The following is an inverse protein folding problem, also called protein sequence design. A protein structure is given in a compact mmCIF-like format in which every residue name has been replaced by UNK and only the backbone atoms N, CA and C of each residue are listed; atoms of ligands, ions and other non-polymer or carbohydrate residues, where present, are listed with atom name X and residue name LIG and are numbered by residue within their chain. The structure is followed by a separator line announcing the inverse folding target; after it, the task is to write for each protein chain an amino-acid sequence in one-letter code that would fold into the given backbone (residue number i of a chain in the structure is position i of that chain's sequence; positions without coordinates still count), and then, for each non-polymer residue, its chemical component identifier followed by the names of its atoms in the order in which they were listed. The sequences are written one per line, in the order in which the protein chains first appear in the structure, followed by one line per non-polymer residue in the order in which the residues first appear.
data_IF_536020523451
#
_entry.id   IF_536020523451
#
_cell.length_a   1.000
_cell.length_b   1.000
_cell.length_c   1.000
_cell.angle_alpha   90.00
_cell.angle_beta   90.00
_cell.angle_gamma   90.00
#
_symmetry.space_group_name_H-M   'P 1'
#
loop_
_entity.id
_entity.type
_entity.pdbx_description
1 polymer ?
#
# COMPACT_ATOMS: atom_id res chain seq x y z
N UNK A 1 -10.93 -61.52 71.82
CA UNK A 1 -10.96 -61.12 70.38
C UNK A 1 -10.10 -59.98 70.32
N UNK A 2 -8.76 -59.92 71.00
CA UNK A 2 -7.63 -58.86 70.91
C UNK A 2 -7.35 -58.88 69.57
N UNK A 3 -7.02 -57.55 69.10
CA UNK A 3 -6.68 -57.21 67.72
C UNK A 3 -5.47 -56.91 67.93
N UNK A 4 -4.51 -57.57 67.42
CA UNK A 4 -3.18 -57.26 67.40
C UNK A 4 -2.89 -55.14 66.64
N UNK A 5 -1.78 -54.77 67.13
CA UNK A 5 -1.08 -53.60 67.48
C UNK A 5 -0.98 -53.60 65.47
N UNK A 6 -0.60 -52.51 64.80
CA UNK A 6 -0.08 -52.15 63.94
C UNK A 6 1.31 -51.84 63.34
N UNK A 7 1.54 -52.33 62.58
CA UNK A 7 3.27 -52.54 62.03
C UNK A 7 3.77 -51.17 61.89
N UNK A 8 5.54 -51.12 62.07
CA UNK A 8 5.94 -49.70 62.13
C UNK A 8 6.22 -49.04 60.83
N UNK A 9 5.91 -48.15 60.42
CA UNK A 9 6.49 -46.92 59.30
C UNK A 9 7.89 -47.37 58.79
N UNK A 10 7.91 -47.34 56.98
CA UNK A 10 9.10 -47.32 56.63
C UNK A 10 9.88 -46.60 56.63
N UNK A 11 11.52 -47.08 56.57
CA UNK A 11 12.66 -45.81 57.08
C UNK A 11 12.53 -45.05 55.78
N UNK A 12 13.07 -43.61 55.76
CA UNK A 12 13.45 -42.76 54.72
C UNK A 12 14.42 -43.10 53.43
N UNK A 13 13.95 -42.61 51.99
CA UNK A 13 14.76 -42.59 51.32
C UNK A 13 16.11 -42.26 51.23
N UNK A 14 17.10 -43.05 50.06
CA UNK A 14 18.46 -42.61 50.35
C UNK A 14 18.94 -41.23 49.61
N UNK A 15 19.71 -40.38 50.30
CA UNK A 15 20.38 -38.85 49.65
C UNK A 15 20.71 -39.13 48.05
N UNK A 16 20.53 -38.41 46.98
CA UNK A 16 20.44 -38.37 46.02
C UNK A 16 22.31 -38.26 45.74
N UNK A 17 22.91 -38.93 44.46
CA UNK A 17 24.03 -38.99 43.85
C UNK A 17 24.83 -37.46 44.00
N UNK A 18 26.03 -37.36 43.66
CA UNK A 18 26.56 -36.37 43.84
C UNK A 18 27.07 -35.72 42.21
N UNK A 19 26.92 -34.35 42.22
CA UNK A 19 26.78 -34.35 40.99
C UNK A 19 28.04 -34.05 39.84
N UNK A 20 28.49 -34.63 38.67
CA UNK A 20 29.56 -35.52 38.33
C UNK A 20 29.89 -33.95 37.62
N UNK A 21 30.64 -33.17 37.80
CA UNK A 21 31.37 -31.83 37.32
C UNK A 21 31.40 -32.19 35.32
N UNK A 22 30.66 -31.39 34.63
CA UNK A 22 31.07 -31.49 32.87
C UNK A 22 32.62 -30.44 32.51
N UNK A 23 32.55 -31.12 31.93
CA UNK A 23 34.03 -30.11 31.32
C UNK A 23 33.52 -28.67 30.47
N UNK A 24 34.55 -28.13 30.56
CA UNK A 24 33.73 -26.38 30.13
C UNK A 24 33.96 -26.70 28.68
N UNK A 25 32.51 -26.08 28.43
CA UNK A 25 32.28 -26.03 26.76
C UNK A 25 33.25 -25.15 26.04
N UNK A 26 33.78 -24.82 24.89
CA UNK A 26 34.68 -24.78 24.00
C UNK A 26 34.37 -22.72 23.87
N UNK A 27 35.32 -21.85 24.16
CA UNK A 27 34.93 -20.74 23.68
C UNK A 27 34.29 -20.31 22.56
N UNK A 28 32.73 -19.40 22.05
CA UNK A 28 32.35 -19.12 21.51
C UNK A 28 33.34 -18.02 20.91
N UNK A 29 33.34 -17.54 19.62
CA UNK A 29 33.66 -16.91 18.71
C UNK A 29 33.18 -15.02 18.71
N UNK A 30 34.28 -14.32 18.67
CA UNK A 30 34.11 -13.23 19.38
C UNK A 30 32.29 -12.49 18.04
N UNK A 31 31.77 -11.95 18.77
CA UNK A 31 30.92 -11.84 17.31
C UNK A 31 31.82 -10.32 16.19
N UNK A 32 31.63 -10.96 15.05
CA UNK A 32 32.20 -9.79 14.44
C UNK A 32 31.70 -8.55 14.52
N UNK A 33 32.27 -7.86 13.94
CA UNK A 33 31.39 -6.12 14.64
C UNK A 33 30.41 -6.07 13.76
N UNK A 34 29.22 -5.69 14.20
CA UNK A 34 28.07 -5.24 13.24
C UNK A 34 28.24 -4.70 12.15
N UNK A 35 27.81 -4.85 11.42
CA UNK A 35 27.78 -3.81 10.14
C UNK A 35 27.33 -2.73 10.12
N UNK A 36 28.45 -1.91 10.06
CA UNK A 36 27.78 -0.13 10.73
C UNK A 36 26.33 0.20 10.02
N UNK A 37 25.24 0.60 11.13
CA UNK A 37 24.18 1.23 10.65
C UNK A 37 24.49 1.89 9.78
N UNK A 38 24.01 2.49 9.37
CA UNK A 38 24.58 3.13 7.98
C UNK A 38 23.63 4.40 8.16
N UNK A 39 24.80 5.51 8.56
CA UNK A 39 24.13 6.89 8.83
C UNK A 39 23.40 7.57 8.21
N UNK A 40 23.08 7.20 6.81
CA UNK A 40 21.51 7.63 6.29
C UNK A 40 20.32 7.30 6.41
N UNK A 41 20.30 6.92 7.37
CA UNK A 41 19.00 6.68 8.22
C UNK A 41 18.00 8.17 7.83
N UNK A 42 18.28 9.41 7.46
CA UNK A 42 17.51 10.19 7.15
C UNK A 42 17.21 10.86 5.41
N UNK A 43 17.89 9.73 4.27
CA UNK A 43 18.11 10.29 3.48
C UNK A 43 16.44 10.48 2.71
N UNK A 44 16.26 9.43 3.10
CA UNK A 44 14.58 8.97 2.73
C UNK A 44 13.61 9.54 3.28
N UNK A 45 13.96 10.91 4.34
CA UNK A 45 12.98 11.75 4.41
C UNK A 45 12.78 13.02 3.38
N UNK A 46 13.55 12.88 2.54
CA UNK A 46 14.25 14.40 1.56
C UNK A 46 13.48 13.89 0.26
N UNK A 47 12.81 14.51 -0.54
CA UNK A 47 12.62 14.38 -1.71
C UNK A 47 13.87 14.91 -2.99
N UNK A 48 13.47 14.27 -3.91
CA UNK A 48 14.78 14.64 -4.78
C UNK A 48 14.81 16.56 -4.85
N UNK A 49 14.13 17.16 -4.63
CA UNK A 49 13.88 18.53 -5.10
C UNK A 49 13.75 19.39 -3.77
N UNK A 50 14.80 18.49 -2.88
CA UNK A 50 15.48 19.07 -1.23
C UNK A 50 13.85 19.16 -0.43
N UNK A 51 12.82 19.19 -0.95
CA UNK A 51 11.79 19.34 0.20
C UNK A 51 11.68 18.27 1.04
N UNK A 52 11.05 18.32 2.47
CA UNK A 52 11.12 17.44 3.37
C UNK A 52 9.30 16.14 2.95
N UNK A 53 9.05 15.12 2.64
CA UNK A 53 8.43 14.35 3.18
C UNK A 53 7.27 14.73 4.29
N UNK A 54 7.68 15.10 5.63
CA UNK A 54 7.00 15.61 6.74
C UNK A 54 6.49 16.69 6.31
N UNK A 55 6.39 17.57 5.31
CA UNK A 55 6.50 19.14 4.83
C UNK A 55 4.80 19.02 4.01
N UNK A 56 5.30 17.87 2.72
CA UNK A 56 4.80 18.11 1.38
C UNK A 56 3.14 17.28 1.83
N UNK A 57 4.01 15.94 2.30
CA UNK A 57 2.72 14.54 2.01
C UNK A 57 1.14 15.40 3.10
N UNK A 58 1.61 15.96 3.67
CA UNK A 58 0.69 16.38 4.57
C UNK A 58 -0.61 17.38 3.80
N UNK A 59 0.18 18.13 2.97
CA UNK A 59 -0.83 19.30 2.09
C UNK A 59 -1.94 18.47 1.45
N UNK A 60 -1.60 17.35 1.05
CA UNK A 60 -2.84 16.47 0.60
C UNK A 60 -3.98 16.92 1.46
N UNK A 61 -3.84 16.71 2.20
CA UNK A 61 -5.13 16.64 3.44
C UNK A 61 -5.28 18.27 3.84
N UNK A 62 -4.73 18.98 3.37
CA UNK A 62 -4.73 20.14 4.02
C UNK A 62 -6.42 20.93 4.13
N UNK A 63 -6.90 20.52 3.28
CA UNK A 63 -8.96 21.13 3.14
C UNK A 63 -9.73 20.25 4.09
N UNK A 64 -9.01 19.16 4.44
CA UNK A 64 -9.82 18.08 5.23
C UNK A 64 -9.68 18.27 6.99
N UNK A 65 -8.54 18.88 7.27
CA UNK A 65 -8.05 19.03 8.66
C UNK A 65 -8.72 19.78 9.99
N UNK A 66 -9.42 19.26 10.47
CA UNK A 66 -10.26 20.07 11.43
C UNK A 66 -9.28 20.47 12.74
N UNK A 67 -9.00 21.01 13.68
CA UNK A 67 -8.73 21.32 14.68
C UNK A 67 -8.82 20.52 16.00
N UNK A 68 -8.11 20.13 16.78
CA UNK A 68 -8.29 19.30 17.78
C UNK A 68 -9.10 18.06 18.12
N UNK A 69 -9.29 17.68 16.47
CA UNK A 69 -10.33 16.71 15.77
C UNK A 69 -9.39 15.36 16.15
N UNK A 70 -8.00 15.22 15.95
CA UNK A 70 -7.25 13.86 16.21
C UNK A 70 -7.62 13.53 17.87
N UNK A 71 -7.02 14.72 18.49
CA UNK A 71 -7.12 14.28 19.97
C UNK A 71 -8.19 14.13 20.67
N UNK A 72 -9.31 14.68 20.25
CA UNK A 72 -10.87 14.53 20.30
C UNK A 72 -10.87 12.87 20.09
N UNK A 73 -11.01 12.27 19.06
CA UNK A 73 -10.90 10.77 18.96
C UNK A 73 -10.01 9.59 19.46
N UNK A 74 -8.89 10.35 19.78
CA UNK A 74 -7.74 9.38 21.07
C UNK A 74 -8.61 9.43 22.16
N UNK A 75 -9.09 10.51 22.88
CA UNK A 75 -9.71 10.89 24.07
C UNK A 75 -11.18 9.94 24.50
N UNK A 76 -11.94 10.18 22.78
CA UNK A 76 -12.64 9.43 23.05
C UNK A 76 -13.21 8.02 22.98
N UNK A 77 -11.91 6.99 22.95
CA UNK A 77 -11.93 5.76 22.79
C UNK A 77 -12.41 5.12 22.20
N UNK A 78 -13.48 5.35 20.39
CA UNK A 78 -14.32 5.35 20.33
C UNK A 78 -14.43 4.21 19.23
N UNK A 79 -13.38 3.34 19.47
CA UNK A 79 -13.57 1.92 18.52
C UNK A 79 -13.95 0.91 19.27
N UNK A 80 -14.34 0.07 18.19
CA UNK A 80 -14.95 -1.37 18.83
C UNK A 80 -14.06 -2.59 19.59
N UNK A 81 -14.19 -2.92 20.74
CA UNK A 81 -13.00 -4.00 20.96
C UNK A 81 -12.87 -4.93 19.73
N UNK A 82 -13.54 -5.27 18.64
CA UNK A 82 -12.74 -6.01 17.66
C UNK A 82 -12.21 -5.44 16.91
N UNK A 83 -12.34 -3.89 16.51
CA UNK A 83 -11.17 -3.15 15.86
C UNK A 83 -9.94 -3.22 16.52
N UNK A 84 -9.96 -2.88 17.73
CA UNK A 84 -8.38 -3.01 18.89
C UNK A 84 -7.94 -3.93 18.71
N UNK A 85 -8.95 -5.17 19.03
CA UNK A 85 -7.92 -6.13 18.60
C UNK A 85 -7.66 -7.14 17.39
N UNK A 86 -8.09 -5.91 16.33
CA UNK A 86 -7.45 -6.35 14.93
C UNK A 86 -6.41 -5.52 14.75
N UNK A 87 -6.56 -4.43 15.26
CA UNK A 87 -5.30 -3.72 15.07
C UNK A 87 -3.75 -3.94 15.91
N UNK A 88 -4.18 -4.47 17.28
CA UNK A 88 -3.03 -5.23 18.22
C UNK A 88 -2.07 -6.54 17.34
N UNK A 89 -3.39 -7.26 16.52
CA UNK A 89 -2.89 -8.56 15.98
C UNK A 89 -1.69 -8.42 14.64
N UNK A 90 -2.23 -6.97 14.25
CA UNK A 90 -1.71 -6.53 12.84
C UNK A 90 0.02 -5.77 13.07
N UNK A 91 -0.36 -4.90 13.92
CA UNK A 91 1.10 -4.39 14.50
C UNK A 91 2.12 -5.08 14.41
N UNK A 92 2.25 -6.29 14.98
CA UNK A 92 3.96 -7.05 14.88
C UNK A 92 3.95 -7.36 13.39
N UNK A 93 2.86 -7.88 12.73
CA UNK A 93 3.28 -8.27 11.30
C UNK A 93 3.76 -6.81 10.42
N UNK A 94 3.29 -5.41 10.93
CA UNK A 94 3.50 -4.37 10.57
C UNK A 94 5.05 -4.38 10.76
N UNK A 95 5.51 -4.46 12.30
CA UNK A 95 6.80 -4.35 12.37
C UNK A 95 7.57 -4.80 11.51
N UNK A 96 7.35 -6.52 11.68
CA UNK A 96 8.45 -7.60 10.61
C UNK A 96 8.30 -7.13 9.23
N UNK A 97 7.71 -6.07 8.88
CA UNK A 97 7.89 -5.49 7.64
C UNK A 97 9.05 -4.62 7.15
N UNK A 98 8.57 -3.69 7.92
CA UNK A 98 9.71 -2.73 8.25
C UNK A 98 10.94 -2.79 9.39
N UNK A 99 11.04 -3.98 9.53
CA UNK A 99 12.31 -4.56 10.75
C UNK A 99 13.75 -3.69 10.04
N UNK A 100 13.80 -3.87 9.09
CA UNK A 100 15.29 -3.47 8.42
C UNK A 100 15.61 -1.91 8.80
N UNK A 101 14.25 -0.99 8.63
CA UNK A 101 14.41 0.39 8.95
C UNK A 101 14.61 0.28 10.50
N UNK A 102 14.11 -0.68 11.03
CA UNK A 102 14.66 -0.71 12.76
C UNK A 102 13.55 0.30 13.75
N UNK A 103 12.76 0.85 13.39
CA UNK A 103 11.80 1.93 13.54
C UNK A 103 10.51 1.37 14.08
N UNK A 104 9.93 0.22 14.02
CA UNK A 104 8.86 -0.49 14.02
C UNK A 104 9.17 -0.77 14.74
N UNK A 105 9.16 -1.29 15.92
CA UNK A 105 9.24 -2.16 17.18
C UNK A 105 8.30 -2.29 18.04
N UNK A 106 7.97 -3.46 19.15
CA UNK A 106 7.66 -2.92 20.59
C UNK A 106 8.10 -2.06 21.49
N UNK A 107 7.33 -1.07 22.01
CA UNK A 107 7.78 -0.29 22.99
C UNK A 107 8.90 1.46 22.22
N UNK A 108 9.11 1.19 21.32
CA UNK A 108 9.36 2.28 20.56
C UNK A 108 8.13 3.53 20.34
N UNK A 109 8.61 4.59 20.16
CA UNK A 109 7.43 5.63 20.31
C UNK A 109 6.45 5.78 19.15
N UNK A 110 7.10 5.47 17.84
CA UNK A 110 5.86 5.06 16.32
C UNK A 110 5.42 3.82 16.52
N UNK A 111 5.64 2.99 17.26
CA UNK A 111 4.93 1.37 17.46
C UNK A 111 3.20 2.31 18.17
N UNK A 112 3.72 2.75 19.64
CA UNK A 112 2.26 3.71 19.56
C UNK A 112 1.85 5.07 19.14
N UNK A 113 2.24 5.12 18.06
CA UNK A 113 2.02 6.46 17.20
C UNK A 113 1.01 5.43 16.30
N UNK A 114 1.75 4.57 15.82
CA UNK A 114 0.97 3.56 14.94
C UNK A 114 -0.58 3.03 15.10
N UNK A 115 -0.55 2.94 16.99
CA UNK A 115 -1.36 2.48 16.93
C UNK A 115 -2.18 3.16 17.23
N UNK A 116 -2.48 4.67 17.80
CA UNK A 116 -3.17 5.40 17.47
C UNK A 116 -3.77 6.15 16.46
N UNK A 117 -2.85 6.31 15.44
CA UNK A 117 -3.35 6.92 13.96
C UNK A 117 -4.06 5.75 13.59
N UNK A 118 -4.13 4.53 13.64
CA UNK A 118 -5.16 3.39 13.32
C UNK A 118 -6.82 3.52 13.99
N UNK A 119 -6.16 3.77 15.27
CA UNK A 119 -7.69 3.59 16.41
C UNK A 119 -8.58 5.12 15.80
N UNK A 120 -7.55 6.44 16.09
CA UNK A 120 -8.09 7.15 16.03
C UNK A 120 -8.61 7.30 14.03
N UNK A 121 -7.98 6.66 12.99
CA UNK A 121 -9.25 6.53 11.69
C UNK A 121 -10.23 5.25 11.70
N UNK A 122 -10.02 4.64 12.54
CA UNK A 122 -11.38 3.89 12.48
C UNK A 122 -12.45 4.48 13.39
N UNK A 123 -11.99 5.23 14.13
CA UNK A 123 -13.10 6.22 15.28
C UNK A 123 -13.75 7.50 14.07
N UNK A 124 -12.91 8.32 12.97
CA UNK A 124 -12.89 8.95 12.25
C UNK A 124 -13.99 8.49 11.22
N UNK A 125 -13.96 7.89 10.68
CA UNK A 125 -15.00 6.96 9.67
C UNK A 125 -15.42 5.30 10.27
N UNK A 126 -16.49 5.21 11.40
CA UNK A 126 -16.70 4.01 11.60
C UNK A 126 -17.48 3.01 10.59
N UNK A 127 -17.78 3.67 9.51
CA UNK A 127 -18.74 2.84 8.71
C UNK A 127 -17.71 2.19 7.73
N UNK A 128 -16.13 2.53 7.75
CA UNK A 128 -14.95 1.59 6.98
C UNK A 128 -14.16 0.91 7.70
N UNK A 129 -14.06 1.48 9.39
CA UNK A 129 -13.53 1.18 10.61
C UNK A 129 -12.01 1.03 9.54
N UNK A 130 -11.18 -0.08 10.95
CA UNK A 130 -10.00 -0.02 10.15
C UNK A 130 -9.88 -1.57 9.32
N UNK A 131 -9.28 -1.65 8.61
CA UNK A 131 -9.32 -2.33 7.61
C UNK A 131 -7.90 -2.70 7.42
N UNK A 132 -7.76 -4.36 6.94
CA UNK A 132 -6.08 -4.90 6.67
C UNK A 132 -5.69 -4.23 5.47
N UNK A 133 -4.35 -3.98 5.89
CA UNK A 133 -3.12 -3.17 4.54
C UNK A 133 -3.29 -1.49 5.33
N UNK A 134 -4.77 -1.02 5.80
CA UNK A 134 -4.27 0.36 6.45
C UNK A 134 -2.63 0.71 7.08
N UNK A 135 -2.62 -0.34 8.14
CA UNK A 135 -1.79 -0.55 9.35
C UNK A 135 -0.08 -0.62 8.00
N UNK A 136 0.13 -0.80 6.66
CA UNK A 136 1.20 -0.52 6.15
C UNK A 136 1.44 0.67 5.69
N UNK A 137 0.22 1.58 5.38
CA UNK A 137 -0.10 2.82 4.76
C UNK A 137 0.55 3.73 5.96
N UNK A 138 -0.19 3.78 7.19
CA UNK A 138 -0.38 4.17 8.15
C UNK A 138 1.79 4.57 8.48
N UNK A 139 2.07 3.27 9.24
CA UNK A 139 3.66 2.50 9.07
C UNK A 139 4.33 3.64 7.97
N UNK A 140 4.29 3.74 7.22
CA UNK A 140 5.16 4.21 5.95
C UNK A 140 4.80 5.40 5.82
N UNK A 141 3.94 6.18 6.46
CA UNK A 141 3.65 7.72 6.22
C UNK A 141 4.64 8.08 7.81
N UNK A 142 4.53 7.59 9.05
CA UNK A 142 5.51 8.08 10.03
C UNK A 142 6.95 7.70 9.63
N UNK A 143 7.20 5.88 9.40
CA UNK A 143 8.15 5.57 8.54
C UNK A 143 9.02 7.06 7.60
N UNK A 144 8.10 7.80 6.90
CA UNK A 144 8.44 8.99 6.33
C UNK A 144 9.30 10.50 7.02
N UNK A 145 8.92 10.28 8.19
CA UNK A 145 8.85 11.24 8.79
C UNK A 145 8.02 12.01 9.23
N UNK A 146 6.74 12.06 9.28
CA UNK A 146 5.99 12.74 8.73
C UNK A 146 5.32 12.89 10.30
N UNK A 147 4.74 13.50 10.99
CA UNK A 147 4.22 13.65 12.70
C UNK A 147 2.89 12.61 12.78
N UNK A 148 2.93 11.91 13.97
CA UNK A 148 2.11 11.36 14.43
C UNK A 148 -0.15 12.10 13.51
N UNK A 149 -0.20 13.20 13.92
CA UNK A 149 -1.38 13.72 13.78
C UNK A 149 -1.23 13.72 11.94
N UNK A 150 0.19 13.92 11.58
CA UNK A 150 -0.29 14.89 9.86
C UNK A 150 -0.41 13.20 9.09
N UNK A 151 0.34 11.92 10.03
CA UNK A 151 -0.04 10.51 9.40
C UNK A 151 -1.14 10.19 9.45
N UNK A 152 -2.00 10.50 10.96
CA UNK A 152 -3.41 10.55 10.51
C UNK A 152 -4.45 11.13 9.03
N UNK A 153 -4.21 12.13 9.43
CA UNK A 153 -4.79 13.03 8.04
C UNK A 153 -4.03 12.72 7.06
N UNK A 154 -3.46 11.91 6.39
CA UNK A 154 -2.41 11.81 5.53
C UNK A 154 -3.34 10.64 4.87
N UNK A 155 -3.34 9.48 5.83
CA UNK A 155 -3.72 8.46 5.62
C UNK A 155 -5.43 8.76 5.44
N UNK A 156 -6.10 9.42 5.57
CA UNK A 156 -7.58 9.91 5.51
C UNK A 156 -7.74 10.60 3.91
N UNK A 157 -6.61 11.40 3.76
CA UNK A 157 -6.67 11.84 2.37
C UNK A 157 -6.44 10.26 1.63
N UNK A 158 -5.14 9.68 1.73
CA UNK A 158 -4.47 8.46 0.54
C UNK A 158 -6.19 7.67 0.57
N UNK A 159 -6.71 7.26 1.39
CA UNK A 159 -8.05 6.51 1.69
C UNK A 159 -9.36 6.95 0.46
N UNK A 160 -9.41 8.73 1.01
CA UNK A 160 -10.60 9.31 0.60
C UNK A 160 -10.08 10.06 -0.87
N UNK A 161 -9.32 10.22 -1.09
CA UNK A 161 -8.76 11.24 -2.24
C UNK A 161 -7.88 10.09 -3.11
N UNK A 162 -7.17 9.44 -3.04
CA UNK A 162 -6.10 9.05 -3.69
C UNK A 162 -6.89 7.75 -4.48
N UNK A 163 -6.79 6.78 -3.58
CA UNK A 163 -8.18 5.39 -3.50
C UNK A 163 -9.21 5.18 -3.36
N UNK A 164 -10.65 6.11 -3.19
CA UNK A 164 -11.59 5.98 -2.84
C UNK A 164 -12.22 4.94 -2.73
N UNK A 165 -12.67 4.12 -2.02
CA UNK A 165 -13.79 2.98 -1.76
C UNK A 165 -12.81 1.95 -1.61
N UNK A 166 -11.43 1.92 -1.90
CA UNK A 166 -10.55 0.96 -1.90
C UNK A 166 -11.05 -0.10 -0.39
N UNK A 167 -10.97 0.82 0.75
CA UNK A 167 -11.29 -0.22 1.43
C UNK A 167 -12.95 -0.35 1.70
N UNK A 168 -13.85 0.06 1.30
CA UNK A 168 -15.07 -0.04 1.82
C UNK A 168 -15.82 -1.55 1.67
N UNK A 169 -16.47 -2.55 1.97
CA UNK A 169 -17.28 -3.13 1.44
C UNK A 169 -17.47 -4.09 0.84
N UNK A 170 -16.78 -4.97 0.68
CA UNK A 170 -16.90 -5.71 -1.07
C UNK A 170 -15.84 -5.13 -1.96
N UNK A 171 -14.87 -4.35 -1.93
CA UNK A 171 -13.75 -3.85 -2.27
C UNK A 171 -14.25 -3.41 -3.96
N UNK A 172 -15.53 -2.63 -4.32
CA UNK A 172 -15.93 -2.85 -5.93
C UNK A 172 -15.23 -2.12 -6.64
N UNK A 173 -14.31 -0.46 -5.76
CA UNK A 173 -13.44 0.11 -6.08
C UNK A 173 -12.14 -0.21 -6.75
N UNK A 174 -11.57 -0.98 -5.93
CA UNK A 174 -10.15 -1.93 -6.12
C UNK A 174 -10.68 -2.80 -7.25
N UNK A 175 -11.49 -3.79 -7.32
CA UNK A 175 -11.92 -4.26 -8.28
C UNK A 175 -12.37 -3.13 -10.05
N UNK A 176 -12.65 -2.60 -9.86
CA UNK A 176 -12.84 -1.64 -10.68
C UNK A 176 -11.56 -1.41 -11.78
N UNK A 177 -10.53 -1.33 -10.80
CA UNK A 177 -9.41 -0.38 -10.74
C UNK A 177 -8.61 -1.74 -11.18
N UNK A 178 -8.64 -2.94 -11.27
CA UNK A 178 -8.35 -4.07 -11.74
C UNK A 178 -8.53 -4.35 -12.87
N UNK A 179 -9.41 -3.82 -12.91
CA UNK A 179 -10.24 -3.83 -14.92
C UNK A 179 -9.67 -2.86 -15.43
N UNK A 180 -9.49 -1.81 -15.15
CA UNK A 180 -8.41 -0.52 -15.34
C UNK A 180 -6.85 -0.74 -15.90
N UNK A 181 -6.42 -1.93 -14.58
CA UNK A 181 -4.98 -2.10 -14.91
C UNK A 181 -5.16 -3.38 -16.28
N UNK A 182 -5.63 -4.12 -15.81
CA UNK A 182 -6.20 -5.14 -17.54
C UNK A 182 -6.22 -4.25 -18.89
N UNK A 183 -6.98 -2.91 -18.89
CA UNK A 183 -6.90 -2.35 -20.10
C UNK A 183 -5.91 -1.78 -20.45
N UNK A 184 -5.24 -0.99 -19.05
CA UNK A 184 -3.77 -0.38 -19.65
C UNK A 184 -2.81 -1.46 -19.43
N UNK A 185 -2.61 -2.69 -19.28
CA UNK A 185 -2.08 -3.61 -20.18
C UNK A 185 -1.64 -3.98 -21.11
N UNK A 186 -2.94 -4.24 -22.11
CA UNK A 186 -3.53 -4.31 -23.10
C UNK A 186 -3.31 -3.25 -23.79
N UNK A 187 -3.52 -2.49 -23.61
CA UNK A 187 -3.11 -0.73 -24.47
C UNK A 187 -1.61 -0.55 -24.49
N UNK A 188 -0.69 -0.75 -23.23
CA UNK A 188 0.44 -0.68 -23.35
C UNK A 188 1.74 -1.59 -23.68
N UNK A 189 1.13 -2.82 -23.55
CA UNK A 189 1.90 -4.26 -23.34
C UNK A 189 0.79 -5.33 -23.63
N UNK A 190 -0.06 -5.43 -25.41
CA UNK A 190 -1.17 -5.86 -25.39
C UNK A 190 -0.25 -7.21 -25.85
N UNK A 191 1.06 -7.83 -26.06
CA UNK A 191 1.18 -9.13 -26.04
C UNK A 191 1.33 -9.85 -24.08
N UNK A 192 1.95 -9.21 -23.24
CA UNK A 192 2.00 -9.52 -21.99
C UNK A 192 0.04 -9.62 -21.60
N UNK A 193 -0.64 -8.62 -21.98
CA UNK A 193 -1.95 -8.57 -21.47
C UNK A 193 -2.81 -9.81 -21.71
N UNK A 194 -2.53 -10.51 -23.84
CA UNK A 194 -3.09 -11.45 -24.09
C UNK A 194 -2.98 -12.81 -23.05
N UNK A 195 -1.27 -12.72 -23.25
CA UNK A 195 -0.69 -14.01 -22.63
C UNK A 195 -1.06 -14.26 -21.59
N UNK A 196 -0.53 -13.13 -20.70
CA UNK A 196 -1.76 -13.33 -18.78
C UNK A 196 -2.98 -13.98 -18.60
N UNK A 197 -4.47 -13.38 -20.18
CA UNK A 197 -5.17 -14.29 -19.97
C UNK A 197 -5.25 -15.34 -20.94
N UNK A 198 -4.40 -15.77 -21.53
CA UNK A 198 -4.42 -16.95 -22.06
C UNK A 198 -3.90 -17.81 -21.12
N UNK A 199 -3.08 -17.51 -20.06
CA UNK A 199 -2.85 -18.30 -18.72
C UNK A 199 -3.87 -18.94 -17.46
N UNK A 200 -4.52 -18.04 -17.67
CA UNK A 200 -5.74 -17.67 -16.63
C UNK A 200 -7.16 -16.76 -17.47
N UNK A 201 -7.97 -17.29 -17.84
CA UNK A 201 -9.22 -16.70 -18.26
C UNK A 201 -9.62 -15.66 -16.98
N UNK A 202 -10.76 -14.82 -17.72
CA UNK A 202 -11.08 -13.78 -16.49
C UNK A 202 -10.38 -12.80 -15.57
N UNK A 203 -8.97 -12.40 -16.06
CA UNK A 203 -7.95 -11.64 -15.78
C UNK A 203 -7.64 -12.36 -14.28
N UNK A 204 -7.57 -13.84 -14.16
CA UNK A 204 -7.56 -13.64 -12.84
C UNK A 204 -5.80 -13.75 -12.07
N UNK A 205 -4.87 -13.87 -12.99
CA UNK A 205 -3.28 -12.88 -12.52
C UNK A 205 -3.62 -11.50 -12.91
N UNK A 206 -3.97 -10.77 -13.33
CA UNK A 206 -3.99 -9.18 -13.21
C UNK A 206 -4.57 -8.90 -12.16
N UNK A 207 -5.65 -9.82 -11.56
CA UNK A 207 -6.34 -9.46 -10.35
C UNK A 207 -5.64 -9.66 -8.92
N UNK A 208 -5.09 -10.90 -9.29
CA UNK A 208 -4.16 -11.54 -7.94
C UNK A 208 -2.81 -10.51 -7.68
N UNK A 209 -2.25 -10.30 -8.80
CA UNK A 209 -1.02 -9.11 -8.69
C UNK A 209 -1.44 -7.67 -8.09
N UNK A 210 -2.45 -7.36 -8.93
CA UNK A 210 -3.13 -6.19 -8.78
C UNK A 210 -3.73 -5.36 -7.28
N UNK A 211 -4.09 -6.78 -7.04
CA UNK A 211 -4.76 -6.94 -5.38
C UNK A 211 -3.33 -6.68 -4.31
N UNK A 212 -2.54 -7.56 -4.77
CA UNK A 212 -1.21 -7.55 -3.76
C UNK A 212 -0.74 -5.88 -3.87
N UNK A 213 -0.41 -5.21 -5.31
CA UNK A 213 0.20 -4.53 -5.18
C UNK A 213 -0.22 -2.62 -5.14
N UNK A 214 -2.09 -2.54 -5.64
CA UNK A 214 -2.33 -1.42 -5.56
C UNK A 214 -2.89 -1.67 -3.52
N UNK A 215 -3.56 -2.63 -3.22
CA UNK A 215 -4.04 -2.34 -2.08
C UNK A 215 -3.09 -1.80 -0.53
N UNK A 216 -1.59 -1.99 -0.59
CA UNK A 216 -0.84 -1.43 0.08
C UNK A 216 -0.40 -0.61 -0.78
N UNK A 217 -0.56 0.16 -2.07
CA UNK A 217 0.31 1.33 -2.81
C UNK A 217 1.45 1.07 -3.17
N UNK A 218 1.63 -0.13 -3.00
CA UNK A 218 2.94 -0.76 -3.19
C UNK A 218 4.29 -0.85 -2.33
N UNK A 219 3.55 -0.54 -0.78
CA UNK A 219 4.56 -0.41 0.58
C UNK A 219 5.18 -1.90 0.29
N UNK A 220 4.13 -3.21 0.44
CA UNK A 220 4.53 -4.30 0.58
C UNK A 220 5.45 -5.38 -0.50
N UNK A 221 5.93 -4.19 -1.67
CA UNK A 221 6.13 -4.57 -3.21
C UNK A 221 7.63 -4.41 -3.29
N UNK A 222 7.78 -2.93 -3.14
CA UNK A 222 8.63 -2.20 -3.88
C UNK A 222 9.85 -2.21 -2.48
N UNK A 223 11.21 -1.87 -2.54
CA UNK A 223 12.20 -1.65 -2.09
C UNK A 223 11.62 0.13 -1.56
N UNK A 224 11.76 0.38 0.11
CA UNK A 224 11.57 1.98 1.10
C UNK A 224 11.46 2.75 -0.17
N UNK A 225 13.02 3.04 -0.46
CA UNK A 225 13.19 4.24 -1.57
C UNK A 225 12.33 4.14 -2.55
N UNK A 226 11.88 2.90 -3.20
CA UNK A 226 11.27 3.49 -4.47
C UNK A 226 9.92 3.77 -3.96
N UNK A 227 9.08 3.19 -3.18
CA UNK A 227 8.13 3.14 -2.85
C UNK A 227 8.01 4.94 -2.53
N UNK A 228 8.64 5.39 -1.96
CA UNK A 228 8.78 6.90 -1.17
C UNK A 228 8.59 7.83 -2.56
N UNK A 229 9.43 7.66 -3.44
CA UNK A 229 9.37 8.10 -4.72
C UNK A 229 8.95 8.04 -5.45
N UNK A 230 7.82 6.80 -5.48
CA UNK A 230 6.51 6.86 -6.12
C UNK A 230 5.46 7.53 -5.60
N UNK A 231 5.04 7.57 -4.37
CA UNK A 231 4.37 8.03 -2.97
C UNK A 231 4.36 9.86 -3.52
N UNK A 232 5.92 10.18 -3.33
CA UNK A 232 5.93 11.33 -4.06
C UNK A 232 4.93 12.06 -5.38
N UNK A 233 4.75 11.18 -6.33
CA UNK A 233 4.51 11.50 -7.32
C UNK A 233 3.13 11.22 -7.32
N UNK A 234 2.75 10.33 -6.24
CA UNK A 234 0.96 10.26 -5.63
C UNK A 234 0.01 11.52 -5.13
N UNK A 235 1.26 11.67 -4.39
CA UNK A 235 0.75 13.42 -2.96
C UNK A 235 0.73 14.47 -3.91
N UNK A 236 1.67 14.67 -5.06
CA UNK A 236 1.65 15.52 -6.35
C UNK A 236 0.43 15.68 -7.36
N UNK A 237 0.37 14.60 -7.60
CA UNK A 237 -0.98 13.81 -8.44
C UNK A 237 -1.61 14.00 -8.19
N UNK A 238 -2.41 13.91 -6.95
CA UNK A 238 -3.61 13.74 -6.04
C UNK A 238 -4.74 13.16 -6.46
N UNK A 239 -3.88 11.59 -7.41
CA UNK A 239 -4.68 11.13 -7.92
C UNK A 239 -4.03 9.61 -7.89
N UNK A 240 -4.46 8.19 -8.09
CA UNK A 240 -3.70 6.98 -8.36
C UNK A 240 -3.17 6.65 -9.58
N UNK A 241 -2.88 7.25 -10.45
CA UNK A 241 -1.92 7.21 -11.66
C UNK A 241 -0.89 7.03 -11.62
N UNK A 242 0.13 7.69 -10.53
CA UNK A 242 1.13 7.06 -10.09
C UNK A 242 1.62 5.84 -9.97
N UNK A 243 0.49 4.94 -9.15
CA UNK A 243 0.55 3.45 -8.81
C UNK A 243 0.24 3.15 -9.99
N UNK A 244 -0.63 3.24 -10.97
CA UNK A 244 -0.54 2.15 -12.59
C UNK A 244 0.13 2.69 -13.71
N UNK A 245 1.30 3.73 -13.27
CA UNK A 245 2.11 4.09 -13.95
C UNK A 245 3.70 2.88 -12.99
N UNK A 246 3.38 2.79 -11.82
CA UNK A 246 4.17 1.72 -11.29
C UNK A 246 4.13 0.45 -11.74
N UNK A 247 2.53 -0.08 -12.20
CA UNK A 247 2.65 -1.09 -12.47
C UNK A 247 3.24 -1.43 -13.94
N UNK A 248 2.76 -0.68 -15.06
CA UNK A 248 3.64 -0.91 -16.12
C UNK A 248 5.10 -1.02 -15.89
N UNK A 249 5.77 0.08 -15.35
CA UNK A 249 7.20 0.41 -15.06
C UNK A 249 7.68 -0.88 -14.50
N UNK A 250 7.14 -1.91 -13.89
CA UNK A 250 7.61 -2.96 -13.22
C UNK A 250 7.54 -3.89 -14.44
N UNK A 251 6.39 -4.13 -15.07
CA UNK A 251 6.11 -5.31 -16.27
C UNK A 251 6.88 -4.86 -17.50
N UNK A 252 7.24 -3.74 -17.91
CA UNK A 252 7.84 -3.56 -19.35
C UNK A 252 9.31 -4.26 -19.69
N UNK A 253 10.26 -3.55 -18.50
CA UNK A 253 11.44 -4.76 -18.70
C UNK A 253 11.45 -6.03 -18.60
N UNK A 254 10.25 -6.81 -17.74
CA UNK A 254 10.13 -8.57 -17.84
C UNK A 254 9.21 -9.27 -18.76
N UNK A 255 8.72 -8.46 -19.57
CA UNK A 255 7.31 -8.72 -20.71
C UNK A 255 8.08 -9.74 -21.63
N UNK A 256 9.48 -10.19 -22.00
CA UNK A 256 9.70 -11.18 -22.38
C UNK A 256 10.13 -12.91 -21.44
N UNK A 257 10.32 -12.62 -19.88
CA UNK A 257 10.13 -13.19 -19.16
C UNK A 257 8.50 -13.79 -18.73
N UNK A 258 7.87 -12.57 -18.94
CA UNK A 258 6.16 -12.71 -18.72
C UNK A 258 5.82 -13.72 -19.96
N UNK A 259 6.07 -13.84 -21.18
CA UNK A 259 6.04 -14.33 -22.02
C UNK A 259 6.17 -15.83 -22.45
N UNK A 260 7.62 -16.13 -21.61
CA UNK A 260 7.86 -17.03 -21.32
C UNK A 260 7.51 -17.87 -20.47
N UNK A 261 6.58 -17.71 -19.61
CA UNK A 261 5.61 -18.43 -18.78
C UNK A 261 4.86 -19.48 -19.06
N UNK A 262 4.54 -20.89 -18.80
CA UNK A 262 4.06 -21.82 -19.49
C UNK A 262 2.48 -21.65 -18.70
N UNK A 263 2.42 -21.34 -17.37
CA UNK A 263 1.95 -21.53 -16.82
C UNK A 263 0.84 -20.49 -15.70
N UNK A 264 0.01 -20.35 -14.64
CA UNK A 264 -0.31 -19.38 -14.26
C UNK A 264 0.94 -19.04 -13.03
N UNK A 265 0.67 -20.34 -12.32
CA UNK A 265 1.78 -20.07 -11.07
C UNK A 265 3.10 -19.83 -11.56
N UNK A 266 3.89 -19.79 -12.77
CA UNK A 266 5.05 -19.42 -12.90
C UNK A 266 4.95 -17.79 -13.01
N UNK A 267 3.91 -17.41 -13.42
CA UNK A 267 3.44 -16.41 -14.29
C UNK A 267 3.21 -15.22 -12.36
N UNK A 268 2.92 -15.80 -12.12
CA UNK A 268 2.23 -15.12 -10.33
C UNK A 268 3.54 -15.02 -9.54
N UNK A 269 4.69 -16.35 -9.72
CA UNK A 269 6.09 -16.04 -9.11
C UNK A 269 6.98 -15.20 -9.39
N UNK A 270 6.38 -14.99 -10.77
CA UNK A 270 7.65 -14.57 -11.52
C UNK A 270 6.98 -12.58 -11.24
N UNK A 271 5.86 -12.46 -11.45
CA UNK A 271 5.20 -11.41 -10.89
C UNK A 271 5.64 -10.90 -9.47
N UNK A 272 5.26 -11.26 -8.64
CA UNK A 272 5.34 -11.41 -6.73
C UNK A 272 6.88 -10.92 -6.92
N UNK A 273 8.37 -11.41 -7.56
CA UNK A 273 9.41 -11.04 -7.44
C UNK A 273 9.85 -10.12 -7.72
N UNK A 274 9.20 -9.54 -8.97
CA UNK A 274 9.65 -7.89 -9.89
C UNK A 274 10.01 -6.84 -8.63
N UNK A 275 9.25 -6.86 -7.83
CA UNK A 275 8.78 -5.48 -7.05
C UNK A 275 9.88 -5.61 -5.99
N UNK A 276 10.76 -6.86 -6.20
CA UNK A 276 11.88 -6.70 -4.87
C UNK A 276 12.96 -5.93 -5.45
N UNK A 277 13.12 -6.30 -6.63
CA UNK A 277 14.63 -6.95 -7.59
C UNK A 277 14.78 -5.69 -8.22
N UNK A 278 13.54 -4.59 -8.02
CA UNK A 278 13.71 -3.68 -9.36
C UNK A 278 14.97 -2.69 -9.13
N UNK A 279 15.66 -2.05 -10.18
CA UNK A 279 16.40 -1.30 -10.04
C UNK A 279 15.73 0.27 -9.84
N UNK A 280 15.80 0.75 -9.04
CA UNK A 280 15.55 1.82 -8.25
C UNK A 280 15.08 2.89 -9.38
N UNK A 281 16.27 3.76 -9.69
CA UNK A 281 16.87 4.36 -10.60
C UNK A 281 15.92 4.26 -11.81
N UNK A 282 16.41 2.99 -12.74
CA UNK A 282 15.49 2.76 -14.12
C UNK A 282 14.05 2.73 -13.49
N UNK A 283 13.96 2.19 -12.86
CA UNK A 283 12.15 2.06 -12.55
C UNK A 283 11.09 3.69 -12.40
N UNK A 284 11.82 4.31 -10.96
CA UNK A 284 11.49 5.58 -11.20
C UNK A 284 11.30 6.68 -12.35
N UNK A 285 12.84 6.70 -13.41
CA UNK A 285 12.59 7.14 -14.20
C UNK A 285 11.67 6.51 -15.37
N UNK A 286 11.02 5.32 -15.40
CA UNK A 286 9.82 4.68 -16.08
C UNK A 286 8.61 5.04 -15.69
N UNK A 287 8.45 5.67 -14.84
CA UNK A 287 7.04 6.22 -14.09
C UNK A 287 7.15 7.39 -14.37
N UNK A 288 8.04 8.09 -14.16
CA UNK A 288 7.78 9.42 -14.89
C UNK A 288 7.65 9.67 -16.18
N UNK A 289 8.40 9.31 -16.73
CA UNK A 289 8.08 9.00 -18.48
C UNK A 289 6.44 8.88 -18.43
N UNK A 290 6.02 7.79 -17.82
CA UNK A 290 4.89 7.29 -18.13
C UNK A 290 3.63 8.19 -17.54
N UNK A 291 4.14 8.73 -17.02
CA UNK A 291 3.37 10.20 -15.73
C UNK A 291 3.54 11.20 -16.99
N UNK A 292 4.05 11.80 -17.72
CA UNK A 292 4.77 12.85 -18.31
C UNK A 292 3.98 12.65 -19.97
N UNK A 293 3.41 11.24 -20.02
CA UNK A 293 3.15 10.77 -21.54
C UNK A 293 1.80 9.94 -21.34
N UNK A 294 1.59 8.46 -21.37
CA UNK A 294 0.23 8.43 -21.48
C UNK A 294 -0.81 8.12 -20.09
N UNK A 295 0.32 7.97 -18.84
CA UNK A 295 -0.89 7.82 -17.82
C UNK A 295 -0.49 9.40 -17.00
N UNK A 296 -0.45 10.91 -17.94
CA UNK A 296 -0.93 11.61 -17.70
C UNK A 296 -2.02 11.50 -16.49
N UNK A 297 -2.04 12.03 -15.17
CA UNK A 297 -2.82 12.45 -14.00
C UNK A 297 -3.84 12.99 -14.53
N UNK A 298 -4.49 13.50 -15.45
CA UNK A 298 -5.74 14.15 -15.95
C UNK A 298 -6.21 13.16 -17.03
N UNK A 299 -5.16 12.49 -17.66
CA UNK A 299 -5.60 11.46 -19.09
C UNK A 299 -5.93 9.75 -18.38
N UNK A 300 -5.58 9.91 -17.30
CA UNK A 300 -5.36 8.69 -16.30
C UNK A 300 -6.82 8.89 -15.90
N UNK A 301 -7.03 9.77 -15.45
CA UNK A 301 -8.78 10.16 -14.25
C UNK A 301 -9.77 9.72 -16.04
N UNK A 302 -9.63 10.64 -17.15
CA UNK A 302 -10.56 10.06 -18.27
C UNK A 302 -10.80 8.39 -18.58
N UNK A 303 -9.36 7.69 -18.46
CA UNK A 303 -9.21 5.86 -18.47
C UNK A 303 -10.23 5.32 -17.22
N UNK A 304 -9.83 5.58 -16.32
CA UNK A 304 -10.98 5.35 -15.23
C UNK A 304 -12.55 5.74 -15.34
N UNK A 305 -12.56 6.88 -15.94
CA UNK A 305 -14.20 6.93 -15.34
C UNK A 305 -14.95 6.40 -16.97
N UNK A 306 -13.76 6.02 -18.38
CA UNK A 306 -14.65 5.17 -19.36
C UNK A 306 -14.88 3.78 -18.63
N UNK A 307 -14.10 2.66 -17.81
CA UNK A 307 -14.14 2.16 -17.34
C UNK A 307 -15.63 1.86 -16.23
N UNK A 308 -15.70 2.56 -15.59
CA UNK A 308 -16.82 2.82 -14.94
C UNK A 308 -18.34 2.76 -15.41
N UNK A 309 -18.03 4.14 -17.00
CA UNK A 309 -18.97 4.26 -17.53
C UNK A 309 -19.50 2.86 -18.27
N UNK A 310 -18.60 2.05 -18.80
CA UNK A 310 -18.97 0.97 -19.38
C UNK A 310 -19.30 -0.20 -18.03
N UNK A 311 -19.40 0.13 -17.03
CA UNK A 311 -19.28 -1.75 -16.10
C UNK A 311 -19.90 -0.22 -14.57
N UNK A 312 -20.73 0.13 -14.31
CA UNK A 312 -21.75 0.77 -13.32
C UNK A 312 -22.38 -0.82 -12.42
N UNK A 313 -21.91 -1.20 -11.06
CA UNK A 313 -22.39 -1.78 -10.40
C UNK A 313 -23.13 -1.34 -9.21
N UNK A 314 -24.23 -1.78 -8.45
CA UNK A 314 -24.66 -1.10 -7.34
C UNK A 314 -23.56 -0.79 -6.29
N UNK A 315 -23.06 -1.54 -6.24
CA UNK A 315 -21.30 -1.25 -5.24
C UNK A 315 -20.89 -0.17 -5.49
N UNK A 316 -20.67 0.41 -6.38
CA UNK A 316 -20.33 1.68 -7.38
C UNK A 316 -20.81 3.16 -6.39
N UNK A 317 -22.02 2.69 -6.02
CA UNK A 317 -22.72 3.88 -5.45
C UNK A 317 -22.14 4.45 -3.76
N UNK A 318 -21.13 3.53 -3.25
CA UNK A 318 -20.32 3.66 -1.89
C UNK A 318 -19.57 4.43 -2.44
N UNK A 319 -19.04 5.11 -3.63
CA UNK A 319 -17.86 5.64 -4.16
C UNK A 319 -18.22 7.44 -3.85
N UNK A 320 -17.03 8.11 -3.14
CA UNK A 320 -17.21 9.49 -3.29
C UNK A 320 -18.07 10.36 -4.73
N UNK A 321 -18.62 11.17 -4.32
CA UNK A 321 -19.64 12.53 -5.03
C UNK A 321 -19.17 13.02 -6.25
N UNK A 322 -17.49 13.18 -6.25
CA UNK A 322 -16.70 13.50 -7.27
C UNK A 322 -16.43 12.63 -8.49
N UNK A 323 -16.17 11.62 -8.03
CA UNK A 323 -16.07 10.51 -8.77
C UNK A 323 -17.58 9.77 -9.39
N UNK A 324 -18.73 9.58 -8.42
CA UNK A 324 -20.17 9.06 -8.75
C UNK A 324 -20.45 10.38 -10.20
N UNK A 325 -20.31 11.58 -10.34
CA UNK A 325 -20.60 12.46 -11.20
C UNK A 325 -19.99 12.46 -12.63
N UNK A 326 -18.95 11.98 -12.30
CA UNK A 326 -18.31 12.01 -13.86
C UNK A 326 -18.89 11.64 -14.50
N UNK A 327 -19.31 11.86 -15.79
CA UNK A 327 -20.18 11.55 -16.86
C UNK A 327 -19.14 9.96 -17.21
N UNK A 328 -19.85 9.07 -17.59
CA UNK A 328 -19.33 7.95 -18.76
C UNK A 328 -19.06 8.57 -19.91
N UNK A 329 -17.54 8.14 -20.06
CA UNK A 329 -16.74 8.97 -20.98
C UNK A 329 -17.17 7.63 -22.42
N UNK A 330 -17.79 8.10 -23.53
CA UNK A 330 -17.95 6.88 -24.78
C UNK A 330 -16.80 7.72 -25.62
N UNK A 331 -16.67 6.25 -26.64
CA UNK A 331 -15.63 6.47 -28.20
C UNK A 331 -16.50 7.76 -28.68
N UNK A 332 -17.88 8.01 -28.40
CA UNK A 332 -18.55 9.34 -29.08
C UNK A 332 -17.82 10.72 -28.89
N UNK A 333 -17.61 10.75 -27.57
CA UNK A 333 -17.52 12.02 -26.54
C UNK A 333 -15.48 12.20 -27.09
N UNK A 334 -14.56 10.92 -27.48
CA UNK A 334 -13.36 11.28 -28.15
C UNK A 334 -13.23 11.50 -29.29
N UNK A 335 -14.52 11.48 -30.60
CA UNK A 335 -14.44 11.97 -31.68
C UNK A 335 -15.07 13.26 -31.34
N UNK A 336 -15.79 13.93 -30.57
CA UNK A 336 -16.19 15.13 -30.60
C UNK A 336 -15.31 15.81 -30.10
N UNK A 337 -14.91 15.59 -28.74
CA UNK A 337 -13.37 16.35 -28.19
C UNK A 337 -12.34 16.40 -29.00
N UNK A 338 -11.91 14.95 -30.00
CA UNK A 338 -10.66 15.34 -30.87
C UNK A 338 -11.12 16.47 -32.22
N UNK A 339 -13.23 16.44 -32.57
CA UNK A 339 -12.54 17.24 -33.48
C UNK A 339 -12.72 18.57 -33.31
N UNK A 340 -13.63 18.89 -32.10
CA UNK A 340 -13.18 20.28 -31.05
C UNK A 340 -11.77 20.80 -30.91
N UNK A 341 -10.57 19.79 -30.42
CA UNK A 341 -9.61 20.10 -30.65
C UNK A 341 -8.82 20.26 -31.79
N UNK A 342 -9.43 19.43 -32.80
CA UNK A 342 -8.86 20.18 -34.19
C UNK A 342 -9.45 21.11 -35.11
N UNK A 343 -10.64 21.51 -34.58
CA UNK A 343 -11.46 23.34 -34.85
C UNK A 343 -11.03 23.77 -34.12
N UNK A 344 -10.31 24.13 -32.90
CA UNK A 344 -9.44 25.34 -32.32
C UNK A 344 -8.37 24.90 -32.59
N UNK A 345 -7.63 23.81 -33.02
CA UNK A 345 -6.25 24.15 -33.23
C UNK A 345 -5.87 25.10 -34.71
N UNK A 346 -6.98 24.77 -35.52
CA UNK A 346 -6.62 25.00 -37.06
C UNK A 346 -7.28 27.00 -37.09
N UNK A 347 -7.82 27.26 -36.52
CA UNK A 347 -8.15 28.87 -36.58
C UNK A 347 -7.51 29.74 -35.46
N UNK A 348 -6.47 30.66 -35.97
CA UNK A 348 -5.70 31.46 -35.24
C UNK A 348 -6.40 32.57 -34.19
N UNK A 349 -7.55 33.36 -34.70
CA UNK A 349 -8.35 34.18 -35.05
C UNK A 349 -10.29 33.55 -33.92
N UNK A 350 -10.06 32.99 -33.67
CA UNK A 350 -11.29 32.83 -33.03
C UNK A 350 -11.04 33.17 -31.45
N UNK A 351 -11.20 34.47 -31.17
CA UNK A 351 -11.63 35.03 -29.71
C UNK A 351 -12.52 34.16 -28.74
N UNK A 352 -12.13 33.70 -28.23
CA UNK A 352 -13.51 33.19 -26.79
C UNK A 352 -14.65 33.95 -26.62
N UNK A 353 -15.98 33.97 -27.15
CA UNK A 353 -16.72 34.75 -26.72
C UNK A 353 -17.73 33.84 -26.65
N UNK A 354 -18.95 33.41 -25.74
CA UNK A 354 -19.62 32.07 -25.89
C UNK A 354 -19.57 30.76 -25.39
N UNK A 355 -19.29 30.49 -24.11
CA UNK A 355 -19.80 29.36 -23.63
C UNK A 355 -19.42 29.75 -22.05
#
# INVERSE_FOLDING_TARGET
MEEDPPPPPPPPPPPPPAASESPPAPSSPSPSPSPSLNTDHDAWHVAPDGSTRATTWPLLARDMRVPNHYAALLALAGETPETAQQIEKDLPRTGATFAVQGLLKPGLPMWDSLRNVLTAYAAHDPRTGYVQSMNFLAAFLLLAGVSEEDAFWSLCALVNVVVPGYFSEGMASAKLDQRVFSRLLHAHLPGVGLHLESLAPDNIVCGIISSQWLLTLFVNVLPTEATMRVWDEVFKAKNRAPLFASCLALLSPSADDVMACSEMGEAIELLQRLGSEVDVEGFVARVKTLLEGPLHPSKFDIEVARERGRRRRKSDDGLPQSVRDTPPLTETDEIVSGIVRRVLCTDPHMTASAW
#
